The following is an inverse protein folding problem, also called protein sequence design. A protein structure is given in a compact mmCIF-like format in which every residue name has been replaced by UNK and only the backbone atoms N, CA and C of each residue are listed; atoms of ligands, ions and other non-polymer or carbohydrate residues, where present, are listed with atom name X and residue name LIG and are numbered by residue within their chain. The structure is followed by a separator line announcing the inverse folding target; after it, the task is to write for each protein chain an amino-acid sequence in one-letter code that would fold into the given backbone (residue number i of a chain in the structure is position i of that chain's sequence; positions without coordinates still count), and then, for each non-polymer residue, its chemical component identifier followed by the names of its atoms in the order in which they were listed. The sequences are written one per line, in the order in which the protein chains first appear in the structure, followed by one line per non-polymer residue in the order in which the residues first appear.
data_IF_576933469648
#
_entry.id   IF_576933469648
#
_cell.length_a   1.000
_cell.length_b   1.000
_cell.length_c   1.000
_cell.angle_alpha   90.00
_cell.angle_beta   90.00
_cell.angle_gamma   90.00
#
_symmetry.space_group_name_H-M   'P 1'
#
loop_
_entity.id
_entity.type
_entity.pdbx_description
1 polymer ?
#
# COMPACT_ATOMS: atom_id res chain seq x y z
N UNK A 1 6.89 15.97 25.10
CA UNK A 1 5.46 16.28 26.02
C UNK A 1 5.23 16.42 27.28
N UNK A 2 5.94 15.95 28.34
CA UNK A 2 5.14 15.95 29.65
C UNK A 2 5.64 17.90 30.12
N UNK A 3 5.95 17.84 30.01
CA UNK A 3 6.18 19.78 30.06
C UNK A 3 5.20 20.68 29.84
N UNK A 4 4.88 20.58 28.92
CA UNK A 4 3.07 21.36 28.91
C UNK A 4 2.03 21.54 29.43
N UNK A 5 1.99 19.81 30.39
CA UNK A 5 0.86 20.02 30.63
C UNK A 5 1.33 20.34 32.76
N UNK A 6 2.43 20.35 32.67
CA UNK A 6 2.60 21.04 33.99
C UNK A 6 2.37 22.58 34.32
N UNK A 7 2.86 23.19 33.09
CA UNK A 7 2.97 24.75 32.74
C UNK A 7 1.37 24.90 32.29
N UNK A 8 0.78 24.21 32.01
CA UNK A 8 -0.59 24.47 31.66
C UNK A 8 -1.42 24.48 32.92
N UNK A 9 -1.22 23.49 34.28
CA UNK A 9 -2.03 23.72 35.59
C UNK A 9 -1.61 24.79 35.55
N UNK A 10 -0.28 25.12 35.83
CA UNK A 10 0.39 26.03 36.74
C UNK A 10 -0.60 27.66 36.50
N UNK A 11 -0.71 27.71 34.68
CA UNK A 11 -1.10 29.14 34.52
C UNK A 11 -2.75 29.04 35.14
N UNK A 12 -3.14 27.89 35.11
CA UNK A 12 -4.78 27.49 35.50
C UNK A 12 -4.64 27.89 36.71
N UNK A 13 -3.99 27.14 37.70
CA UNK A 13 -3.69 27.88 39.04
C UNK A 13 -3.46 28.73 39.80
N UNK A 14 -3.00 29.86 38.81
CA UNK A 14 -2.83 30.95 39.62
C UNK A 14 -3.70 32.32 38.70
N UNK A 15 -4.61 31.74 37.13
CA UNK A 15 -5.51 33.05 36.73
C UNK A 15 -6.57 32.90 37.43
N UNK A 16 -7.06 31.62 37.74
CA UNK A 16 -8.49 31.58 37.81
C UNK A 16 -8.73 32.10 39.60
N UNK A 17 -7.15 31.91 41.06
CA UNK A 17 -7.73 32.45 41.56
C UNK A 17 -7.49 34.55 41.65
N UNK A 18 -6.81 34.76 40.94
CA UNK A 18 -6.42 36.29 40.05
C UNK A 18 -8.17 36.77 40.19
N UNK A 19 -8.69 36.29 38.91
CA UNK A 19 -10.13 36.43 38.13
C UNK A 19 -11.17 36.78 39.25
N UNK A 20 -11.08 35.78 40.43
CA UNK A 20 -12.05 35.74 41.16
C UNK A 20 -11.76 36.54 42.46
N UNK A 21 -10.28 36.97 42.92
CA UNK A 21 -10.19 38.53 43.47
C UNK A 21 -10.17 39.52 42.76
N UNK A 22 -10.24 39.58 41.62
CA UNK A 22 -10.27 41.28 41.03
C UNK A 22 -11.92 41.13 40.67
N UNK A 23 -12.58 40.22 40.48
CA UNK A 23 -13.80 39.89 40.77
C UNK A 23 -14.51 40.46 42.15
N UNK A 24 -14.48 39.93 43.10
CA UNK A 24 -14.32 40.21 44.48
C UNK A 24 -13.95 41.94 45.18
N UNK A 25 -12.76 41.84 44.58
CA UNK A 25 -12.36 43.34 44.56
C UNK A 25 -13.34 44.53 44.34
N UNK A 26 -13.72 44.69 42.84
CA UNK A 26 -14.66 45.12 42.34
C UNK A 26 -16.00 45.54 42.75
N UNK A 27 -16.46 44.13 43.62
CA UNK A 27 -17.54 44.54 44.29
C UNK A 27 -17.61 45.14 45.70
N UNK A 28 -16.05 45.08 45.89
CA UNK A 28 -16.44 45.41 47.53
C UNK A 28 -15.82 47.03 47.28
N UNK A 29 -15.33 47.34 45.88
CA UNK A 29 -14.85 48.87 45.82
C UNK A 29 -16.17 49.55 45.59
N UNK A 30 -16.89 49.17 44.89
CA UNK A 30 -18.47 49.90 44.48
C UNK A 30 -19.33 49.81 45.62
N UNK A 31 -19.46 48.86 46.30
CA UNK A 31 -20.25 48.98 47.43
C UNK A 31 -20.44 49.69 48.33
N UNK A 32 -18.69 50.08 48.94
CA UNK A 32 -18.24 51.06 49.78
C UNK A 32 -18.44 52.43 48.96
N UNK A 33 -18.06 52.98 47.80
CA UNK A 33 -17.74 53.75 47.78
C UNK A 33 -18.53 54.89 46.96
N UNK A 34 -19.61 54.33 45.88
CA UNK A 34 -20.84 54.52 45.20
C UNK A 34 -22.14 54.16 45.26
N UNK A 35 -22.66 55.16 45.02
CA UNK A 35 -24.61 55.26 46.04
C UNK A 35 -25.23 54.10 44.97
N UNK A 36 -26.11 53.89 45.00
CA UNK A 36 -26.71 52.76 44.34
C UNK A 36 -27.16 53.02 43.47
N UNK A 37 -27.29 54.15 42.79
CA UNK A 37 -27.99 54.65 41.54
C UNK A 37 -26.88 55.21 40.43
N UNK A 38 -25.33 55.54 41.19
CA UNK A 38 -24.27 55.63 40.23
C UNK A 38 -23.65 53.98 40.24
N UNK A 39 -23.94 53.05 40.80
CA UNK A 39 -23.51 51.61 40.71
C UNK A 39 -24.47 51.55 39.54
N UNK A 40 -25.37 51.33 39.59
CA UNK A 40 -26.36 50.84 37.92
C UNK A 40 -25.17 51.55 36.79
N UNK A 41 -25.90 52.74 36.59
CA UNK A 41 -24.80 53.31 35.51
C UNK A 41 -23.47 52.81 35.32
N UNK A 42 -22.70 52.74 36.03
CA UNK A 42 -20.83 52.41 36.11
C UNK A 42 -21.16 50.70 35.28
N UNK A 43 -22.03 50.16 36.22
CA UNK A 43 -21.63 48.25 35.43
C UNK A 43 -22.98 48.69 33.37
N UNK A 44 -23.39 49.62 33.31
CA UNK A 44 -23.96 49.64 32.26
C UNK A 44 -22.64 50.09 31.13
N UNK A 45 -21.90 50.49 31.59
CA UNK A 45 -20.12 50.82 30.89
C UNK A 45 -19.81 49.18 30.35
N UNK A 46 -19.87 48.17 31.63
CA UNK A 46 -19.01 47.43 31.23
C UNK A 46 -20.03 46.24 30.12
N UNK A 47 -21.26 46.87 30.03
CA UNK A 47 -22.08 45.99 28.91
C UNK A 47 -21.23 45.79 27.43
N UNK A 48 -20.59 46.69 27.15
CA UNK A 48 -19.97 47.04 25.87
C UNK A 48 -18.83 45.78 25.66
N UNK A 49 -18.00 46.03 27.07
CA UNK A 49 -16.63 45.34 27.47
C UNK A 49 -17.21 43.88 26.75
N UNK A 50 -18.23 43.23 27.81
CA UNK A 50 -18.74 41.83 28.39
C UNK A 50 -19.40 41.80 26.13
N UNK A 51 -20.31 42.58 25.94
CA UNK A 51 -20.43 42.28 24.03
C UNK A 51 -18.69 42.06 23.47
N UNK A 52 -18.08 42.67 23.87
CA UNK A 52 -16.91 42.73 22.76
C UNK A 52 -15.95 41.58 23.21
N UNK A 53 -16.48 40.97 25.10
CA UNK A 53 -15.12 39.60 24.81
C UNK A 53 -16.23 38.40 24.28
N UNK A 54 -17.64 38.64 24.23
CA UNK A 54 -17.96 37.57 23.69
C UNK A 54 -18.48 37.26 22.42
N UNK A 55 -17.98 38.29 21.57
CA UNK A 55 -17.44 38.41 20.37
C UNK A 55 -16.14 37.51 19.71
N UNK A 56 -15.56 38.03 20.90
CA UNK A 56 -14.17 38.02 20.54
C UNK A 56 -13.90 36.39 20.95
N UNK A 57 -14.81 35.74 21.94
CA UNK A 57 -14.68 34.55 22.56
C UNK A 57 -15.67 33.77 21.03
N UNK A 58 -16.97 34.21 20.64
CA UNK A 58 -17.42 33.63 19.31
C UNK A 58 -16.46 33.44 18.16
N UNK A 59 -15.50 34.03 17.75
CA UNK A 59 -14.37 34.69 16.67
C UNK A 59 -13.43 33.81 16.75
N UNK A 60 -12.89 33.29 18.25
CA UNK A 60 -12.13 32.37 18.62
C UNK A 60 -12.20 30.87 18.37
N UNK A 61 -13.63 30.69 18.76
CA UNK A 61 -14.61 29.61 18.26
C UNK A 61 -14.32 29.33 16.71
N UNK A 62 -14.99 30.15 16.36
CA UNK A 62 -14.89 30.48 14.21
C UNK A 62 -13.43 29.94 14.18
N UNK A 63 -12.36 30.27 14.57
CA UNK A 63 -11.13 30.38 13.87
C UNK A 63 -10.67 28.87 14.37
N UNK A 64 -10.91 28.18 15.64
CA UNK A 64 -10.79 27.16 16.03
C UNK A 64 -11.37 26.20 15.29
N UNK A 65 -12.62 26.37 14.58
CA UNK A 65 -12.94 25.44 14.03
C UNK A 65 -13.13 25.17 12.13
N UNK A 66 -12.17 26.29 11.89
CA UNK A 66 -11.61 26.43 11.05
C UNK A 66 -10.36 25.32 10.74
N UNK A 67 -10.01 25.62 11.55
CA UNK A 67 -8.37 25.00 11.99
C UNK A 67 -8.30 23.41 12.18
N UNK A 68 -9.19 23.43 12.81
CA UNK A 68 -9.71 21.86 13.23
C UNK A 68 -10.43 20.76 12.10
N UNK A 69 -10.48 21.67 11.08
CA UNK A 69 -11.37 21.15 10.10
C UNK A 69 -10.56 21.04 8.49
N UNK A 70 -9.05 21.81 8.56
CA UNK A 70 -7.88 21.83 7.96
C UNK A 70 -7.25 20.16 8.36
N UNK A 71 -7.24 20.22 9.61
CA UNK A 71 -6.48 19.11 10.59
C UNK A 71 -7.07 18.01 9.94
N UNK A 72 -8.60 17.75 10.00
CA UNK A 72 -9.11 16.80 10.44
C UNK A 72 -9.25 15.83 8.60
N UNK A 73 -9.19 17.17 7.55
CA UNK A 73 -8.49 16.52 6.02
C UNK A 73 -7.70 16.02 6.18
N UNK A 74 -6.32 16.63 6.68
CA UNK A 74 -4.89 16.42 5.85
C UNK A 74 -4.82 14.65 6.86
N UNK A 75 -5.47 14.80 7.81
CA UNK A 75 -4.98 13.14 9.11
C UNK A 75 -6.26 12.53 8.15
N UNK A 76 -7.40 12.47 7.36
CA UNK A 76 -8.14 11.79 6.98
C UNK A 76 -7.27 11.55 5.93
N UNK A 77 -6.66 12.08 4.92
CA UNK A 77 -5.33 11.95 3.69
C UNK A 77 -4.20 10.81 4.11
N UNK A 78 -3.81 11.43 4.80
CA UNK A 78 -2.60 10.24 5.83
C UNK A 78 -3.32 8.75 6.28
N UNK A 79 -4.14 9.16 6.88
CA UNK A 79 -5.22 8.00 7.25
C UNK A 79 -5.60 6.80 5.99
N UNK A 80 -5.78 7.48 4.79
CA UNK A 80 -6.20 7.10 3.67
C UNK A 80 -5.26 6.38 2.77
N UNK A 81 -3.82 7.04 2.75
CA UNK A 81 -2.66 6.23 2.80
C UNK A 81 -2.13 5.34 2.95
N UNK A 82 -2.08 5.60 4.71
CA UNK A 82 -1.90 4.31 5.21
C UNK A 82 -2.16 3.48 5.66
N UNK A 83 -3.49 3.26 4.72
CA UNK A 83 -4.53 1.94 4.75
C UNK A 83 -4.16 1.31 3.09
N UNK A 84 -4.03 2.23 2.27
CA UNK A 84 -3.55 1.69 1.28
C UNK A 84 -2.34 0.79 0.80
N UNK A 85 -1.29 2.25 1.77
CA UNK A 85 -0.07 1.20 2.04
C UNK A 85 -0.46 -0.09 2.29
N UNK A 86 -0.92 -0.34 3.83
CA UNK A 86 -0.75 -1.72 4.29
C UNK A 86 -1.78 -2.51 3.50
N UNK A 87 -2.46 -2.36 2.75
CA UNK A 87 -3.01 -3.52 1.77
C UNK A 87 -2.53 -3.59 0.53
N UNK A 88 -1.73 -2.76 0.38
CA UNK A 88 -0.60 -3.28 -1.51
C UNK A 88 0.85 -3.97 -0.59
N UNK A 89 1.21 -4.11 0.85
CA UNK A 89 1.75 -5.17 1.81
C UNK A 89 1.01 -6.26 1.75
N UNK A 90 -0.07 -6.46 2.18
CA UNK A 90 -1.09 -7.55 2.77
C UNK A 90 -1.33 -8.03 0.86
N UNK A 91 -1.71 -7.61 -0.05
CA UNK A 91 -1.24 -8.23 -0.96
C UNK A 91 -0.06 -8.61 -1.87
N UNK A 92 0.85 -8.45 -1.42
CA UNK A 92 1.76 -8.71 -1.87
C UNK A 92 2.32 -9.84 -0.96
N UNK A 93 1.99 -10.03 0.35
CA UNK A 93 2.34 -11.15 1.09
C UNK A 93 1.52 -12.26 0.34
N UNK A 94 0.02 -12.24 0.38
CA UNK A 94 -0.77 -12.97 -0.04
C UNK A 94 -0.05 -13.35 -1.76
N UNK A 95 0.45 -12.41 -2.67
CA UNK A 95 0.98 -13.23 -3.82
C UNK A 95 1.99 -14.31 -3.50
N UNK A 96 2.85 -13.80 -3.10
CA UNK A 96 3.94 -14.94 -2.54
C UNK A 96 3.81 -15.89 -1.94
N UNK A 97 2.87 -16.11 -1.09
CA UNK A 97 2.40 -17.15 -0.52
C UNK A 97 1.62 -18.20 -1.38
N UNK A 98 0.31 -17.33 -2.43
CA UNK A 98 -0.26 -18.26 -2.81
C UNK A 98 0.86 -18.67 -4.19
N UNK A 99 1.96 -18.14 -4.78
CA UNK A 99 2.86 -18.48 -5.51
C UNK A 99 3.78 -19.80 -5.19
N UNK A 100 4.28 -19.65 -3.68
CA UNK A 100 4.87 -20.64 -3.14
C UNK A 100 4.16 -21.79 -2.71
N UNK A 101 2.83 -21.62 -2.37
CA UNK A 101 2.05 -22.65 -2.03
C UNK A 101 1.72 -23.49 -3.66
N UNK A 102 0.92 -22.99 -4.61
CA UNK A 102 1.45 -23.39 -5.86
C UNK A 102 1.95 -24.16 -6.35
N UNK A 103 3.34 -24.05 -6.01
CA UNK A 103 4.58 -24.63 -6.45
C UNK A 103 4.97 -25.76 -5.62
N UNK A 104 4.40 -25.78 -4.28
CA UNK A 104 4.66 -26.87 -3.20
C UNK A 104 3.64 -28.02 -3.41
N UNK A 105 2.02 -27.53 -3.72
CA UNK A 105 1.24 -28.16 -3.70
C UNK A 105 1.91 -28.81 -5.69
N UNK A 106 2.32 -27.91 -6.56
CA UNK A 106 2.52 -28.82 -7.73
C UNK A 106 3.15 -29.83 -7.64
N UNK A 107 4.73 -29.51 -6.84
CA UNK A 107 5.80 -30.67 -6.35
C UNK A 107 5.13 -32.02 -6.20
N UNK A 108 4.07 -31.96 -5.04
CA UNK A 108 3.12 -32.97 -4.67
C UNK A 108 2.44 -33.71 -5.58
N UNK A 109 1.65 -32.90 -5.89
CA UNK A 109 0.70 -33.35 -7.46
C UNK A 109 1.70 -34.51 -8.49
N UNK A 110 2.84 -34.02 -8.41
CA UNK A 110 3.40 -34.72 -9.51
C UNK A 110 4.71 -35.64 -9.06
N UNK A 111 5.04 -35.72 -7.67
CA UNK A 111 5.70 -36.15 -6.91
C UNK A 111 7.08 -35.94 -7.20
N UNK A 112 7.43 -34.45 -7.59
CA UNK A 112 8.86 -34.17 -7.76
C UNK A 112 9.81 -34.02 -6.45
N UNK A 113 9.63 -34.38 -5.55
CA UNK A 113 9.81 -34.05 -4.41
C UNK A 113 11.29 -35.38 -4.50
N UNK A 114 11.23 -36.33 -5.47
CA UNK A 114 12.10 -37.69 -5.10
C UNK A 114 12.50 -37.45 -6.42
N UNK A 115 12.32 -37.13 -7.42
CA UNK A 115 12.87 -37.55 -8.60
C UNK A 115 13.49 -36.33 -9.57
N UNK A 116 13.60 -35.22 -9.13
CA UNK A 116 14.32 -34.10 -9.68
C UNK A 116 14.76 -33.14 -8.68
N UNK A 117 15.54 -31.99 -9.15
CA UNK A 117 15.75 -30.46 -8.04
C UNK A 117 14.36 -30.09 -7.66
N UNK A 118 14.43 -30.04 -6.44
CA UNK A 118 12.73 -29.83 -5.75
C UNK A 118 13.14 -28.32 -6.63
N UNK A 119 11.89 -28.16 -7.36
CA UNK A 119 11.25 -26.98 -8.18
C UNK A 119 10.72 -25.83 -7.31
N UNK A 120 11.97 -24.81 -6.90
CA UNK A 120 11.62 -23.92 -6.25
C UNK A 120 11.33 -22.60 -7.29
N UNK A 121 10.95 -21.26 -6.71
CA UNK A 121 10.56 -20.06 -7.60
C UNK A 121 12.46 -19.41 -8.55
N UNK A 122 13.08 -20.09 -7.17
CA UNK A 122 14.49 -19.46 -7.30
C UNK A 122 14.93 -20.90 -9.13
N UNK A 123 14.75 -21.70 -8.80
CA UNK A 123 14.94 -22.76 -9.45
C UNK A 123 14.27 -22.52 -10.91
N UNK A 124 13.27 -21.99 -10.89
CA UNK A 124 12.87 -21.77 -11.88
C UNK A 124 12.72 -20.34 -12.90
N UNK A 125 13.42 -19.45 -11.98
CA UNK A 125 13.73 -18.22 -12.51
C UNK A 125 14.97 -18.61 -13.17
N UNK A 126 16.29 -19.23 -12.84
CA UNK A 126 17.46 -19.48 -13.33
C UNK A 126 17.94 -20.13 -14.09
N UNK A 127 16.92 -21.10 -14.17
CA UNK A 127 17.69 -22.53 -15.34
C UNK A 127 16.91 -22.72 -15.98
N UNK A 128 15.53 -22.40 -16.07
CA UNK A 128 14.64 -22.34 -17.82
C UNK A 128 14.40 -20.78 -18.68
N UNK A 129 15.35 -19.52 -18.32
CA UNK A 129 15.14 -18.75 -19.03
C UNK A 129 16.00 -18.62 -19.92
N UNK A 130 16.17 -18.57 -21.01
CA UNK A 130 17.75 -19.24 -22.03
C UNK A 130 18.52 -18.26 -22.00
N UNK A 131 17.89 -16.96 -21.98
CA UNK A 131 18.93 -15.57 -22.46
C UNK A 131 19.35 -14.93 -21.16
N UNK A 132 20.03 -15.28 -20.19
CA UNK A 132 20.67 -14.92 -19.02
C UNK A 132 21.81 -15.23 -18.57
N UNK A 133 22.58 -16.30 -18.78
CA UNK A 133 23.75 -17.15 -18.84
C UNK A 133 24.03 -17.98 -20.12
N UNK A 134 25.30 -17.49 -20.59
CA UNK A 134 26.01 -18.93 -21.81
C UNK A 134 26.79 -19.94 -21.23
N UNK A 135 26.92 -19.56 -19.77
CA UNK A 135 27.80 -20.63 -19.00
C UNK A 135 26.89 -21.88 -18.21
N UNK A 136 25.56 -22.00 -18.49
CA UNK A 136 24.96 -22.80 -17.91
C UNK A 136 24.87 -24.47 -18.36
N UNK A 137 25.34 -25.34 -17.49
CA UNK A 137 26.05 -26.37 -17.73
C UNK A 137 25.29 -27.57 -18.50
N UNK A 138 27.00 -28.65 -18.57
CA UNK A 138 26.26 -29.78 -19.27
C UNK A 138 25.32 -30.62 -19.13
N UNK A 139 24.86 -30.42 -17.77
CA UNK A 139 23.82 -31.04 -17.02
C UNK A 139 22.18 -31.21 -17.62
N UNK A 140 21.88 -29.88 -17.90
CA UNK A 140 20.61 -29.28 -18.48
C UNK A 140 20.70 -29.92 -19.76
N UNK A 141 21.99 -29.71 -21.20
CA UNK A 141 21.87 -30.36 -21.89
C UNK A 141 21.44 -31.74 -22.71
N UNK A 142 22.36 -32.59 -21.19
CA UNK A 142 21.68 -33.87 -20.85
C UNK A 142 20.58 -33.97 -20.19
N UNK A 143 19.76 -33.17 -19.54
CA UNK A 143 18.07 -33.62 -19.67
C UNK A 143 17.10 -32.89 -20.79
N UNK A 144 17.50 -32.42 -21.38
CA UNK A 144 17.06 -32.11 -22.64
C UNK A 144 17.02 -33.15 -23.87
N UNK A 145 17.78 -34.05 -23.81
CA UNK A 145 17.63 -35.25 -24.44
C UNK A 145 16.43 -36.72 -24.39
N UNK A 146 16.12 -36.65 -22.56
CA UNK A 146 15.54 -38.29 -21.59
C UNK A 146 14.33 -37.93 -22.01
N UNK A 147 13.66 -36.62 -21.44
CA UNK A 147 11.74 -36.51 -21.39
C UNK A 147 11.33 -34.43 -21.37
N UNK A 148 11.68 -34.32 -22.50
CA UNK A 148 11.53 -32.98 -23.03
C UNK A 148 10.33 -32.42 -22.88
N UNK A 149 9.32 -33.22 -22.55
CA UNK A 149 7.57 -32.48 -22.73
C UNK A 149 7.24 -32.55 -21.44
N UNK A 150 7.92 -33.22 -20.94
CA UNK A 150 7.24 -32.95 -19.46
C UNK A 150 7.78 -32.24 -18.25
N UNK A 151 9.00 -31.86 -18.78
CA UNK A 151 9.68 -30.59 -17.42
C UNK A 151 9.00 -29.22 -18.56
N UNK A 152 8.56 -29.21 -20.04
CA UNK A 152 8.33 -27.76 -20.38
C UNK A 152 7.02 -27.68 -20.07
N UNK A 153 5.75 -28.90 -19.97
CA UNK A 153 4.89 -28.70 -19.44
C UNK A 153 4.52 -28.45 -17.55
N UNK A 154 5.85 -29.16 -17.16
CA UNK A 154 5.65 -28.47 -15.58
C UNK A 154 6.13 -27.17 -15.46
N UNK A 155 7.19 -26.55 -15.73
CA UNK A 155 7.16 -25.09 -15.92
C UNK A 155 5.97 -24.14 -16.45
N UNK A 156 5.59 -24.86 -17.81
CA UNK A 156 4.69 -24.11 -18.53
C UNK A 156 3.26 -23.60 -17.52
N UNK A 157 2.89 -24.03 -16.69
CA UNK A 157 1.85 -24.53 -15.99
C UNK A 157 2.19 -23.72 -14.32
N UNK A 158 3.96 -23.37 -14.48
CA UNK A 158 3.99 -22.46 -13.32
C UNK A 158 3.96 -21.14 -13.62
N UNK A 159 4.72 -20.83 -14.86
CA UNK A 159 4.70 -19.68 -15.16
C UNK A 159 3.48 -18.93 -15.76
N UNK A 160 2.41 -19.99 -15.95
CA UNK A 160 0.72 -19.42 -16.15
C UNK A 160 0.24 -18.95 -14.78
N UNK A 161 0.49 -19.63 -13.90
CA UNK A 161 -0.25 -18.98 -12.65
C UNK A 161 0.80 -17.84 -12.37
N UNK A 162 1.93 -17.54 -12.61
CA UNK A 162 2.43 -16.63 -11.95
C UNK A 162 2.11 -15.41 -12.78
N UNK A 163 2.27 -15.27 -13.82
CA UNK A 163 1.95 -14.57 -14.87
C UNK A 163 0.62 -13.86 -14.67
N UNK A 164 -0.72 -14.96 -14.38
CA UNK A 164 -1.81 -14.30 -14.62
C UNK A 164 -1.92 -13.99 -13.15
N UNK A 165 -1.43 -14.23 -11.99
CA UNK A 165 -1.48 -13.82 -10.83
C UNK A 165 -0.97 -12.76 -10.45
N UNK A 166 0.09 -12.68 -11.33
CA UNK A 166 0.54 -10.90 -11.04
C UNK A 166 -0.25 -9.47 -12.07
N UNK A 167 -0.86 -9.98 -13.03
CA UNK A 167 -1.57 -9.04 -13.34
C UNK A 167 -2.76 -8.94 -13.34
N UNK A 168 -3.34 -10.05 -12.48
CA UNK A 168 -4.61 -9.64 -12.20
C UNK A 168 -4.57 -8.80 -10.65
N UNK A 169 -3.42 -8.98 -10.04
CA UNK A 169 -2.86 -7.83 -8.70
C UNK A 169 -2.44 -6.86 -8.97
N UNK A 170 -1.67 -6.64 -10.13
CA UNK A 170 -1.19 -5.33 -10.83
C UNK A 170 -2.55 -4.19 -11.11
N UNK A 171 -3.59 -5.63 -12.09
CA UNK A 171 -4.81 -4.28 -12.68
C UNK A 171 -5.91 -3.92 -11.29
N UNK A 172 -5.64 -5.20 -10.50
CA UNK A 172 -6.62 -4.26 -8.75
C UNK A 172 -6.23 -3.57 -8.43
N UNK A 173 -4.61 -3.64 -7.85
CA UNK A 173 -4.01 -2.13 -7.47
C UNK A 173 -3.91 -0.97 -8.41
N UNK A 174 -4.04 -0.93 -9.28
CA UNK A 174 -4.37 -0.02 -10.13
C UNK A 174 -5.88 0.79 -9.98
N UNK A 175 -6.56 -0.33 -10.00
CA UNK A 175 -8.26 0.03 -10.14
C UNK A 175 -8.56 0.85 -8.31
N UNK A 176 -7.83 0.29 -7.61
CA UNK A 176 -8.13 0.80 -5.94
C UNK A 176 -7.11 2.21 -6.00
N UNK A 177 -5.95 2.39 -6.47
CA UNK A 177 -5.24 3.62 -6.62
C UNK A 177 -6.08 4.70 -7.47
N UNK A 178 -6.99 4.19 -8.57
CA UNK A 178 -7.84 5.02 -9.70
C UNK A 178 -8.61 5.49 -8.53
N UNK A 179 -9.33 4.50 -7.71
CA UNK A 179 -10.41 4.84 -7.14
C UNK A 179 -10.46 5.53 -5.68
N UNK A 180 -9.06 5.83 -4.92
CA UNK A 180 -8.91 6.35 -3.67
C UNK A 180 -8.91 8.04 -3.80
N UNK A 181 -8.50 8.96 -4.87
CA UNK A 181 -8.63 9.64 -4.85
C UNK A 181 -7.99 10.83 -3.79
N UNK A 182 -6.76 10.07 -4.29
CA UNK A 182 -5.19 10.11 -3.53
C UNK A 182 -4.52 10.90 -4.61
N UNK A 183 -3.53 12.19 -4.46
CA UNK A 183 -3.00 13.06 -5.77
C UNK A 183 -1.75 11.52 -6.19
N UNK A 184 -1.14 11.96 -7.37
CA UNK A 184 -0.29 11.08 -8.27
C UNK A 184 0.76 10.87 -7.60
N UNK A 185 1.46 11.89 -7.17
CA UNK A 185 2.94 12.01 -6.63
C UNK A 185 2.62 10.48 -5.58
N UNK A 186 1.73 10.20 -4.05
CA UNK A 186 1.20 8.74 -3.39
C UNK A 186 0.98 7.98 -3.71
N UNK A 187 0.55 7.47 -5.49
CA UNK A 187 0.30 7.14 -6.51
C UNK A 187 1.16 6.46 -7.04
N UNK A 188 2.40 7.18 -7.25
CA UNK A 188 3.52 6.55 -7.85
C UNK A 188 4.39 6.23 -6.67
N UNK A 189 4.67 6.68 -5.68
CA UNK A 189 5.07 6.00 -4.29
C UNK A 189 4.39 4.75 -3.64
N UNK A 190 3.46 4.15 -3.96
CA UNK A 190 2.61 3.16 -3.68
C UNK A 190 2.87 2.02 -4.29
N UNK A 191 3.12 2.39 -6.09
CA UNK A 191 3.52 1.49 -7.42
C UNK A 191 5.00 1.01 -7.15
N UNK A 192 5.37 2.40 -6.73
CA UNK A 192 7.15 1.96 -5.80
C UNK A 192 7.35 1.15 -5.17
N UNK A 193 6.57 1.28 -4.03
CA UNK A 193 6.63 0.31 -3.20
C UNK A 193 5.80 -1.24 -3.43
N UNK A 194 5.07 -1.19 -3.83
CA UNK A 194 4.75 -2.56 -4.44
C UNK A 194 5.92 -3.19 -5.59
N UNK A 195 6.03 -2.69 -6.27
CA UNK A 195 7.38 -2.99 -7.29
C UNK A 195 8.79 -3.44 -6.64
N UNK A 196 8.97 -2.65 -5.34
CA UNK A 196 10.09 -2.81 -4.65
C UNK A 196 9.82 -4.11 -3.65
N UNK A 197 8.37 -4.61 -3.46
CA UNK A 197 8.35 -5.71 -2.79
C UNK A 197 8.21 -6.95 -3.77
N UNK A 198 7.59 -7.17 -5.02
CA UNK A 198 7.80 -8.50 -5.94
C UNK A 198 9.46 -8.81 -5.84
N UNK A 199 9.32 -10.11 -5.55
CA UNK A 199 10.63 -11.20 -5.86
C UNK A 199 10.92 -10.69 -7.31
N UNK A 200 12.30 -10.96 -7.01
CA UNK A 200 13.21 -10.30 -8.04
C UNK A 200 13.20 -11.91 -9.16
N UNK A 201 12.88 -13.00 -8.60
CA UNK A 201 12.78 -14.15 -9.03
C UNK A 201 11.61 -14.00 -10.55
N UNK A 202 10.51 -13.56 -9.44
CA UNK A 202 9.04 -13.14 -9.94
C UNK A 202 9.41 -12.07 -11.17
N UNK A 203 10.16 -11.02 -10.99
CA UNK A 203 10.75 -10.38 -12.12
C UNK A 203 11.33 -10.39 -13.25
N UNK A 204 12.13 -11.57 -12.95
CA UNK A 204 13.29 -12.26 -14.36
C UNK A 204 12.20 -13.00 -15.18
N UNK A 205 11.01 -13.77 -14.49
CA UNK A 205 10.07 -14.16 -15.17
C UNK A 205 9.55 -13.36 -16.36
N UNK A 206 8.54 -12.29 -15.26
CA UNK A 206 8.54 -11.41 -16.23
C UNK A 206 8.56 -10.79 -17.32
N UNK A 207 10.64 -10.45 -17.34
CA UNK A 207 11.27 -9.89 -17.95
C UNK A 207 11.27 -11.00 -19.37
N UNK A 208 11.37 -11.85 -19.08
CA UNK A 208 11.12 -13.47 -20.26
C UNK A 208 10.78 -12.90 -21.06
N UNK A 209 9.44 -13.48 -20.59
CA UNK A 209 8.05 -13.76 -21.17
C UNK A 209 8.05 -12.06 -22.13
N UNK A 210 7.96 -10.93 -21.51
CA UNK A 210 8.32 -9.68 -22.22
C UNK A 210 9.03 -9.63 -23.88
N UNK A 211 10.54 -10.19 -23.27
CA UNK A 211 10.91 -9.84 -24.53
C UNK A 211 11.69 -10.90 -25.28
N UNK A 212 11.22 -12.06 -24.86
CA UNK A 212 11.25 -13.86 -26.01
C UNK A 212 10.09 -13.47 -26.96
N UNK A 213 10.43 -14.17 -27.86
CA UNK A 213 9.44 -14.10 -29.48
C UNK A 213 8.90 -15.63 -29.37
N UNK A 214 7.39 -15.25 -30.27
CA UNK A 214 6.91 -16.64 -30.30
C UNK A 214 7.59 -18.05 -30.55
N UNK A 215 8.97 -18.00 -31.13
CA UNK A 215 9.24 -19.26 -31.46
C UNK A 215 10.03 -20.15 -30.98
N UNK A 216 10.15 -19.17 -29.25
CA UNK A 216 10.89 -19.97 -28.34
C UNK A 216 10.01 -20.82 -27.15
N UNK A 217 8.59 -21.26 -27.28
CA UNK A 217 7.82 -21.63 -26.45
C UNK A 217 7.01 -22.82 -27.30
N UNK A 218 7.27 -22.99 -28.23
CA UNK A 218 6.41 -24.47 -28.67
C UNK A 218 5.94 -25.34 -27.86
N UNK A 219 5.70 -25.68 -26.54
CA UNK A 219 5.39 -26.24 -25.57
C UNK A 219 4.72 -27.76 -26.47
N UNK A 220 5.01 -28.66 -26.62
CA UNK A 220 4.74 -30.06 -27.14
C UNK A 220 3.77 -30.94 -25.80
N UNK A 221 2.69 -31.50 -25.77
CA UNK A 221 1.74 -32.45 -25.22
C UNK A 221 1.72 -32.28 -23.29
N UNK A 222 0.92 -32.48 -22.67
CA UNK A 222 1.07 -32.86 -21.83
C UNK A 222 1.19 -34.62 -22.25
N UNK A 223 2.25 -35.29 -21.49
CA UNK A 223 2.21 -36.34 -21.45
C UNK A 223 1.92 -37.06 -20.83
N UNK A 224 0.79 -36.74 -19.97
CA UNK A 224 0.05 -37.69 -18.93
C UNK A 224 -1.45 -37.85 -19.49
N UNK A 225 -2.15 -37.01 -20.39
CA UNK A 225 -3.45 -37.38 -21.15
C UNK A 225 -3.28 -36.69 -22.25
N UNK A 226 -3.17 -37.71 -23.06
CA UNK A 226 -3.02 -38.12 -24.67
C UNK A 226 -4.49 -37.47 -25.66
N UNK A 227 -5.36 -37.49 -24.67
CA UNK A 227 -6.52 -37.89 -25.20
C UNK A 227 -7.22 -35.88 -25.79
N UNK A 228 -6.27 -34.86 -24.94
CA UNK A 228 -7.02 -33.73 -25.14
C UNK A 228 -6.54 -33.16 -26.43
N UNK A 229 -6.90 -33.11 -27.59
CA UNK A 229 -6.96 -32.66 -28.72
C UNK A 229 -6.08 -31.13 -29.12
N UNK A 230 -5.05 -31.19 -29.30
CA UNK A 230 -3.86 -29.83 -29.98
C UNK A 230 -4.74 -28.34 -29.85
N UNK A 231 -4.14 -27.82 -28.27
CA UNK A 231 -4.53 -26.34 -28.69
C UNK A 231 -2.81 -26.10 -27.80
N UNK A 232 -2.00 -24.95 -27.70
CA UNK A 232 -0.78 -24.37 -27.96
C UNK A 232 -1.06 -24.24 -26.17
N UNK A 233 -0.65 -24.72 -25.30
CA UNK A 233 -0.61 -25.05 -24.32
C UNK A 233 -0.82 -23.22 -23.30
N UNK A 234 0.15 -22.38 -24.07
CA UNK A 234 0.19 -21.30 -23.46
C UNK A 234 -0.11 -20.61 -24.55
N UNK A 235 -1.01 -19.29 -24.41
CA UNK A 235 -1.29 -18.76 -25.70
C UNK A 235 -0.02 -17.47 -25.45
N UNK A 236 1.27 -17.82 -26.14
CA UNK A 236 2.25 -16.82 -25.83
C UNK A 236 2.06 -15.52 -25.66
N UNK A 237 1.31 -14.83 -27.16
CA UNK A 237 1.04 -13.46 -27.11
C UNK A 237 0.48 -12.70 -25.47
N UNK A 238 -0.61 -13.26 -24.96
CA UNK A 238 -1.17 -13.13 -24.11
C UNK A 238 -0.15 -12.85 -22.72
N UNK A 239 0.54 -14.00 -23.04
CA UNK A 239 1.65 -14.05 -22.15
C UNK A 239 2.69 -12.76 -21.58
N UNK A 240 3.20 -12.48 -22.96
CA UNK A 240 3.91 -11.34 -23.23
C UNK A 240 3.31 -10.09 -23.08
N UNK A 241 1.92 -10.21 -23.52
CA UNK A 241 1.22 -8.35 -23.37
C UNK A 241 0.71 -8.25 -21.87
N UNK A 242 0.53 -9.86 -20.75
CA UNK A 242 0.36 -9.85 -19.62
C UNK A 242 1.67 -8.96 -18.37
N UNK A 243 2.33 -9.63 -19.44
CA UNK A 243 4.06 -9.18 -18.53
C UNK A 243 4.29 -7.90 -18.66
N UNK A 244 4.08 -7.28 -20.16
CA UNK A 244 4.62 -6.27 -20.72
C UNK A 244 3.71 -4.98 -19.99
N UNK A 245 2.26 -5.25 -19.79
CA UNK A 245 1.23 -4.36 -19.33
C UNK A 245 1.76 -4.33 -16.93
N UNK A 246 2.12 -5.47 -17.11
CA UNK A 246 2.81 -5.54 -15.14
C UNK A 246 4.18 -4.62 -14.90
N UNK A 247 4.77 -5.12 -15.95
CA UNK A 247 6.42 -4.31 -16.02
C UNK A 247 5.97 -2.34 -16.09
N UNK A 248 5.01 -2.31 -17.04
CA UNK A 248 5.08 -1.30 -17.75
C UNK A 248 4.08 -0.67 -16.01
N UNK A 249 3.38 -1.00 -15.68
CA UNK A 249 2.51 -0.72 -14.43
C UNK A 249 3.46 -0.27 -13.41
N UNK A 250 4.90 -1.32 -13.18
CA UNK A 250 5.32 -1.16 -11.85
C UNK A 250 6.66 -0.13 -12.66
N UNK A 251 6.85 0.96 -13.74
CA UNK A 251 7.60 1.59 -13.90
C UNK A 251 9.06 0.88 -14.29
N UNK A 252 9.00 -0.30 -14.85
CA UNK A 252 9.70 -1.26 -14.86
C UNK A 252 10.36 -1.80 -16.60
N UNK A 253 10.92 -0.50 -16.82
CA UNK A 253 10.96 0.01 -18.25
C UNK A 253 12.66 -0.80 -18.62
#
# INVERSE_FOLDING_TARGET
MKNNYKDFKFWISIGIPIIIILWLSTALILYNNLSSVDRGTFGDMFGSINALFSGFALFGIILTIILQQKDLKDTREEFKYSRLTTLIFKKYESINNDINNYIIQYNKDYNLESTSPNISLEFIANEFIPELDESISTQIKELRIRDNDFLVWTYGSIYKYIINRMFNESRLIKTLLHQSNINDENKDELIFIFAQSIDNDVFKILRYFEKSKERDLRFKEDPINPSKKYKPYLNFNDFQQKSKLVLEMLNQN
#
